data_IF_676540662772
#
_entry.id   IF_676540662772
#
_cell.length_a   1.000
_cell.length_b   1.000
_cell.length_c   1.000
_cell.angle_alpha   90.00
_cell.angle_beta   90.00
_cell.angle_gamma   90.00
#
_symmetry.space_group_name_H-M   'P 1'
#
loop_
_entity.id
_entity.type
_entity.pdbx_description
1 polymer ?
#
# COMPACT_ATOMS: atom_id res chain seq x y z
N UNK A 1 4.65 -26.29 -14.41
CA UNK A 1 3.22 -25.33 -14.93
C UNK A 1 2.44 -25.16 -14.21
N UNK A 2 2.64 -24.37 -12.51
CA UNK A 2 1.37 -24.69 -11.92
C UNK A 2 1.34 -22.67 -11.12
N UNK A 3 1.75 -22.11 -11.98
CA UNK A 3 2.01 -20.62 -11.69
C UNK A 3 0.36 -19.67 -11.81
N UNK A 4 -0.21 -19.95 -13.30
CA UNK A 4 -1.43 -18.78 -13.58
C UNK A 4 -2.69 -19.24 -12.74
N UNK A 5 -3.64 -20.02 -12.20
CA UNK A 5 -4.16 -20.03 -11.50
C UNK A 5 -4.32 -18.94 -10.31
N UNK A 6 -3.02 -19.13 -9.54
CA UNK A 6 -2.71 -18.55 -8.31
C UNK A 6 -2.91 -17.24 -8.78
N UNK A 7 -2.37 -16.19 -10.11
CA UNK A 7 -2.23 -14.93 -10.09
C UNK A 7 -3.50 -14.29 -10.52
N UNK A 8 -5.13 -14.99 -10.88
CA UNK A 8 -6.34 -15.01 -11.09
C UNK A 8 -6.74 -14.74 -9.86
N UNK A 9 -6.64 -15.63 -8.53
CA UNK A 9 -7.33 -15.27 -7.56
C UNK A 9 -6.28 -13.75 -7.01
N UNK A 10 -5.49 -13.40 -7.27
CA UNK A 10 -5.02 -11.95 -6.51
C UNK A 10 -5.20 -11.37 -6.90
N UNK A 11 -5.72 -10.89 -8.43
CA UNK A 11 -6.35 -9.56 -9.16
C UNK A 11 -7.86 -9.17 -8.56
N UNK A 12 -8.67 -10.08 -7.88
CA UNK A 12 -9.62 -10.48 -7.14
C UNK A 12 -9.44 -9.72 -5.47
N UNK A 13 -8.64 -8.77 -5.07
CA UNK A 13 -8.19 -7.79 -4.16
C UNK A 13 -9.16 -7.03 -4.19
N UNK A 14 -10.68 -7.27 -4.11
CA UNK A 14 -12.12 -6.72 -3.93
C UNK A 14 -12.39 -5.74 -4.67
N UNK A 15 -12.29 -5.77 -6.17
CA UNK A 15 -13.43 -4.62 -7.06
C UNK A 15 -14.18 -3.86 -5.76
N UNK A 16 -14.65 -2.28 -5.58
CA UNK A 16 -15.52 -1.91 -4.66
C UNK A 16 -16.93 -2.55 -4.98
N UNK A 17 -17.49 -2.66 -3.78
CA UNK A 17 -18.85 -3.18 -3.58
C UNK A 17 -20.10 -2.68 -4.56
N UNK A 18 -19.92 -1.28 -4.77
CA UNK A 18 -20.36 -0.19 -5.84
C UNK A 18 -19.95 -0.79 -7.07
N UNK A 19 -19.26 -0.91 -7.74
CA UNK A 19 -18.46 -1.24 -8.80
C UNK A 19 -19.17 -3.02 -9.06
N UNK A 20 -19.17 -3.62 -8.07
CA UNK A 20 -20.25 -4.82 -7.97
C UNK A 20 -21.20 -5.36 -8.23
N UNK A 21 -22.10 -4.07 -7.58
CA UNK A 21 -23.36 -3.89 -8.13
C UNK A 21 -23.82 -3.63 -9.51
N UNK A 22 -22.78 -2.40 -9.98
CA UNK A 22 -23.02 -2.22 -10.80
C UNK A 22 -23.02 -2.82 -11.74
N UNK A 23 -22.18 -4.01 -12.22
CA UNK A 23 -21.82 -4.91 -13.18
C UNK A 23 -22.78 -5.78 -13.14
N UNK A 24 -23.41 -6.18 -11.87
CA UNK A 24 -25.05 -6.89 -11.79
C UNK A 24 -25.78 -6.05 -12.53
N UNK A 25 -26.00 -5.24 -12.29
CA UNK A 25 -27.02 -4.27 -12.88
C UNK A 25 -26.90 -4.11 -14.69
N UNK A 26 -25.72 -3.64 -14.85
CA UNK A 26 -25.62 -4.05 -16.46
C UNK A 26 -26.12 -5.64 -16.35
N UNK A 27 -25.38 -6.50 -15.80
CA UNK A 27 -26.01 -7.80 -16.23
C UNK A 27 -27.27 -7.86 -16.51
N UNK A 28 -28.43 -7.20 -15.96
CA UNK A 28 -29.45 -7.49 -15.98
C UNK A 28 -29.92 -6.51 -17.55
N UNK A 29 -29.68 -6.45 -18.01
CA UNK A 29 -29.98 -5.22 -19.01
C UNK A 29 -29.82 -6.36 -20.80
N UNK A 30 -30.92 -6.14 -21.25
CA UNK A 30 -30.67 -6.92 -22.71
C UNK A 30 -29.11 -6.56 -23.62
N UNK A 31 -29.14 -7.89 -24.20
CA UNK A 31 -27.84 -7.93 -24.91
C UNK A 31 -27.30 -6.18 -25.41
N UNK A 32 -28.26 -5.74 -26.36
CA UNK A 32 -27.66 -4.97 -26.98
C UNK A 32 -27.10 -3.30 -26.13
N UNK A 33 -27.90 -3.41 -24.76
CA UNK A 33 -27.29 -2.12 -24.33
C UNK A 33 -26.41 -2.74 -23.35
N UNK A 34 -26.17 -3.90 -22.73
CA UNK A 34 -25.02 -4.18 -22.43
C UNK A 34 -23.82 -4.22 -22.85
N UNK A 35 -23.71 -5.14 -24.40
CA UNK A 35 -22.34 -5.12 -24.96
C UNK A 35 -21.87 -3.86 -25.41
N UNK A 36 -22.97 -2.04 -25.53
CA UNK A 36 -22.35 -0.87 -25.54
C UNK A 36 -21.78 -0.53 -24.45
N UNK A 37 -22.11 -0.80 -23.10
CA UNK A 37 -21.96 -0.32 -21.88
C UNK A 37 -20.66 -1.22 -21.48
N UNK A 38 -20.33 -2.34 -21.46
CA UNK A 38 -19.64 -3.22 -20.86
C UNK A 38 -18.23 -2.86 -21.00
N UNK A 39 -17.60 -2.33 -22.34
CA UNK A 39 -16.49 -1.82 -22.60
C UNK A 39 -16.12 -0.34 -21.73
N UNK A 40 -16.95 0.58 -21.09
CA UNK A 40 -16.99 1.23 -20.64
C UNK A 40 -16.82 1.05 -19.29
N UNK A 41 -17.40 -0.30 -18.69
CA UNK A 41 -17.54 -0.50 -17.11
C UNK A 41 -15.97 -1.61 -16.92
N UNK A 42 -15.57 -1.77 -17.66
CA UNK A 42 -14.26 -2.62 -17.83
C UNK A 42 -13.33 -1.70 -17.38
N UNK A 43 -13.34 -0.47 -17.93
CA UNK A 43 -12.53 0.39 -17.99
C UNK A 43 -12.45 1.17 -16.70
N UNK A 44 -13.49 1.59 -16.30
CA UNK A 44 -13.74 1.94 -14.43
C UNK A 44 -12.94 0.95 -13.68
N UNK A 45 -13.46 -0.17 -13.28
CA UNK A 45 -13.00 -1.02 -13.11
C UNK A 45 -11.43 -1.45 -12.94
N UNK A 46 -10.67 -1.59 -13.80
CA UNK A 46 -9.48 -1.31 -14.33
C UNK A 46 -8.74 -0.09 -13.88
N UNK A 47 -9.32 0.82 -13.99
CA UNK A 47 -9.02 2.65 -13.03
C UNK A 47 -9.22 2.06 -11.58
N UNK A 48 -10.30 1.86 -11.23
CA UNK A 48 -10.37 2.02 -9.82
C UNK A 48 -9.76 1.10 -8.94
N UNK A 49 -9.24 -0.16 -9.57
CA UNK A 49 -8.40 -1.21 -9.37
C UNK A 49 -6.82 -0.71 -9.16
N UNK A 50 -6.74 -0.01 -10.16
CA UNK A 50 -5.36 0.15 -10.29
C UNK A 50 -5.01 1.38 -9.48
N UNK A 51 -5.93 2.89 -9.16
CA UNK A 51 -5.65 3.17 -8.18
C UNK A 51 -5.44 2.93 -6.55
N UNK A 52 -6.52 2.26 -6.34
CA UNK A 52 -6.36 1.19 -5.15
C UNK A 52 -4.84 0.62 -4.69
N UNK A 53 -4.65 -0.02 -5.83
CA UNK A 53 -3.15 -0.14 -5.76
C UNK A 53 -1.80 0.30 -5.45
N UNK A 54 -2.11 1.67 -6.17
CA UNK A 54 -1.04 2.69 -6.24
C UNK A 54 -1.28 3.16 -4.89
N UNK A 55 -2.44 3.77 -3.80
CA UNK A 55 -2.64 4.25 -2.81
C UNK A 55 -2.18 2.97 -1.62
N UNK A 56 -2.34 1.27 -1.73
CA UNK A 56 -2.03 0.73 -0.63
C UNK A 56 -0.13 0.61 -0.92
N UNK A 57 0.69 0.58 -2.27
CA UNK A 57 1.94 1.07 -2.53
C UNK A 57 2.19 2.14 -1.63
N UNK A 58 1.76 3.73 -1.80
CA UNK A 58 2.16 4.29 -1.02
C UNK A 58 1.62 4.08 0.60
N UNK A 59 0.60 3.77 1.08
CA UNK A 59 0.64 3.17 2.13
C UNK A 59 1.78 2.57 2.75
N UNK A 60 1.63 1.67 1.84
CA UNK A 60 2.67 0.93 2.56
C UNK A 60 4.73 1.29 3.08
N UNK A 61 4.66 2.14 1.84
CA UNK A 61 6.16 2.55 1.83
C UNK A 61 6.38 3.96 2.67
N UNK A 62 4.76 4.52 3.49
CA UNK A 62 4.76 5.78 4.13
C UNK A 62 4.73 5.06 5.95
N UNK A 63 4.58 4.00 5.97
CA UNK A 63 4.57 3.22 6.84
C UNK A 63 5.81 2.44 6.61
N UNK A 64 6.87 2.30 6.30
CA UNK A 64 8.06 1.74 6.25
C UNK A 64 9.12 3.34 6.56
N UNK A 65 8.78 3.89 6.11
CA UNK A 65 9.66 5.44 6.18
C UNK A 65 9.26 5.62 7.88
N UNK A 66 7.92 5.50 8.08
CA UNK A 66 7.64 5.72 9.68
C UNK A 66 8.25 4.91 10.48
N UNK A 67 8.59 3.39 9.81
CA UNK A 67 9.35 2.66 11.44
C UNK A 67 11.39 3.63 10.85
N UNK A 68 11.69 3.61 9.35
CA UNK A 68 12.88 4.17 9.36
C UNK A 68 12.88 5.13 10.18
N UNK A 69 12.00 6.39 10.47
CA UNK A 69 12.53 7.85 11.37
C UNK A 69 12.40 7.03 12.67
N UNK A 70 11.82 5.85 13.41
CA UNK A 70 11.68 5.65 14.77
C UNK A 70 13.55 5.48 14.96
N UNK A 71 13.49 4.03 14.37
CA UNK A 71 14.89 3.78 14.13
C UNK A 71 16.18 4.59 14.02
N UNK A 72 15.96 5.56 13.05
CA UNK A 72 16.69 6.83 13.23
C UNK A 72 17.01 7.53 14.42
N UNK A 73 15.84 7.92 14.85
CA UNK A 73 15.46 8.84 16.34
C UNK A 73 16.05 7.39 17.39
N UNK A 74 15.65 6.45 17.36
CA UNK A 74 16.54 5.84 18.51
C UNK A 74 18.10 5.50 18.79
N UNK A 75 18.94 5.45 17.13
CA UNK A 75 19.67 5.37 17.07
C UNK A 75 20.91 6.67 17.41
N UNK A 76 20.38 7.88 17.07
CA UNK A 76 20.86 8.85 17.45
C UNK A 76 20.70 9.47 18.67
N UNK A 77 19.31 9.03 19.58
CA UNK A 77 19.32 8.97 20.93
C UNK A 77 20.80 7.99 21.75
N UNK A 78 20.82 6.87 21.21
CA UNK A 78 21.87 5.73 21.50
C UNK A 78 23.34 6.10 21.64
N UNK A 79 23.67 6.87 20.33
CA UNK A 79 24.90 7.75 19.92
C UNK A 79 25.13 9.53 20.70
N UNK A 80 23.87 10.07 20.87
CA UNK A 80 24.03 10.43 22.40
C UNK A 80 24.89 10.45 23.53
N UNK A 81 24.21 9.25 24.09
CA UNK A 81 23.99 8.86 25.19
C UNK A 81 25.70 8.60 25.45
N UNK A 82 26.12 7.46 24.64
CA UNK A 82 27.57 7.30 24.45
C UNK A 82 28.87 8.30 24.69
N UNK A 83 28.36 9.34 23.73
CA UNK A 83 28.85 10.49 23.43
C UNK A 83 29.30 11.63 25.04
N UNK A 84 27.78 11.59 25.43
CA UNK A 84 27.66 12.26 27.06
C UNK A 84 28.48 11.21 28.16
N UNK A 85 28.25 9.72 27.98
CA UNK A 85 29.46 9.52 29.03
C UNK A 85 30.22 9.04 28.22
N UNK A 86 31.36 9.58 27.02
CA UNK A 86 32.24 9.79 26.60
C UNK A 86 32.89 11.18 27.58
N UNK A 87 32.21 11.79 27.32
CA UNK A 87 32.42 13.74 27.78
C UNK A 87 32.74 13.87 29.52
N UNK A 88 31.86 12.99 29.52
CA UNK A 88 31.77 12.34 31.68
C UNK A 88 33.14 12.33 32.28
N UNK A 89 33.44 11.09 31.36
CA UNK A 89 35.21 10.23 31.72
C UNK A 89 36.01 11.41 31.29
N UNK A 90 35.90 11.56 30.06
CA UNK A 90 37.16 13.15 29.83
C UNK A 90 37.41 13.83 31.17
N UNK A 91 35.98 14.28 31.48
CA UNK A 91 35.69 15.52 32.13
C UNK A 91 36.12 15.29 34.04
N UNK A 92 35.89 14.03 34.05
CA UNK A 92 36.07 13.10 35.27
C UNK A 92 37.89 12.53 35.75
N UNK A 93 38.24 12.95 34.93
CA UNK A 93 39.72 12.32 34.56
C UNK A 93 40.65 13.79 34.60
N UNK A 94 40.31 14.66 34.70
CA UNK A 94 40.64 16.43 34.64
C UNK A 94 40.93 16.89 36.25
N UNK A 95 39.90 16.10 37.37
CA UNK A 95 39.88 16.23 38.61
C UNK A 95 40.67 15.70 39.88
#
# INVERSE_FOLDING_TARGET
MLNAASQAESDNEATPIELQELARAIESLPTRYRDAITPAMQRVVDCSTRRRRILNLVQEALSQLRLDMKYLIFDLEATRRERDQYKAMIEGDQE
#
